data_IF_756352646228
#
_entry.id   IF_756352646228
#
_cell.length_a   1.000
_cell.length_b   1.000
_cell.length_c   1.000
_cell.angle_alpha   90.00
_cell.angle_beta   90.00
_cell.angle_gamma   90.00
#
_symmetry.space_group_name_H-M   'P 1'
#
loop_
_entity.id
_entity.type
_entity.pdbx_description
1 polymer ?
#
# COMPACT_ATOMS: atom_id res chain seq x y z
N UNK A 1 12.22 7.42 13.16
CA UNK A 1 10.94 6.58 11.99
C UNK A 1 9.52 5.71 12.68
N UNK A 2 8.33 6.19 12.07
CA UNK A 2 7.54 5.48 12.68
C UNK A 2 7.31 3.91 12.26
N UNK A 3 6.58 3.31 12.77
CA UNK A 3 6.20 2.11 12.22
C UNK A 3 4.87 2.16 11.99
N UNK A 4 4.36 1.17 10.96
CA UNK A 4 3.22 1.01 9.88
C UNK A 4 2.85 -0.10 9.60
N UNK A 5 1.74 -0.59 9.54
CA UNK A 5 0.92 -2.02 8.86
C UNK A 5 0.57 -1.46 7.81
N UNK A 6 0.99 -2.31 7.04
CA UNK A 6 0.98 -2.19 5.68
C UNK A 6 0.14 -3.19 5.09
N UNK A 7 -1.05 -3.00 4.02
CA UNK A 7 -1.86 -3.67 3.60
C UNK A 7 -1.36 -4.03 2.29
N UNK A 8 -2.32 -4.97 1.70
CA UNK A 8 -2.37 -5.41 -0.26
C UNK A 8 -3.75 -6.05 -0.38
N UNK A 9 -4.41 -5.65 -1.48
CA UNK A 9 -5.18 -6.44 -2.03
C UNK A 9 -4.93 -7.99 -2.22
N UNK A 10 -5.90 -8.79 -1.72
CA UNK A 10 -5.83 -10.24 -2.46
C UNK A 10 -7.65 -10.53 -2.83
N UNK A 11 -6.87 -11.53 -3.98
CA UNK A 11 -8.35 -11.87 -5.03
C UNK A 11 -8.69 -12.95 -4.70
N UNK A 12 -9.96 -12.84 -4.27
CA UNK A 12 -10.81 -14.22 -3.60
C UNK A 12 -11.87 -14.51 -5.01
N UNK A 13 -11.90 -15.83 -5.29
CA UNK A 13 -13.11 -15.84 -5.90
C UNK A 13 -13.69 -16.88 -5.51
N UNK A 14 -15.27 -16.73 -5.70
CA UNK A 14 -16.20 -17.67 -5.42
C UNK A 14 -17.59 -17.42 -6.76
N UNK A 15 -17.46 -19.10 -7.15
CA UNK A 15 -17.92 -19.44 -8.22
C UNK A 15 -17.64 -18.25 -9.73
N UNK A 16 -18.40 -17.67 -10.31
CA UNK A 16 -17.71 -16.74 -11.16
C UNK A 16 -17.52 -15.37 -10.84
N UNK A 17 -17.71 -15.11 -9.13
CA UNK A 17 -17.58 -13.33 -9.11
C UNK A 17 -15.65 -13.88 -8.07
N UNK A 18 -15.33 -12.09 -9.07
CA UNK A 18 -13.86 -11.75 -8.20
C UNK A 18 -14.45 -10.54 -6.96
N UNK A 19 -13.58 -10.79 -6.05
CA UNK A 19 -13.69 -10.01 -5.05
C UNK A 19 -11.96 -9.56 -4.42
N UNK A 20 -11.94 -8.41 -3.99
CA UNK A 20 -10.80 -7.76 -3.89
C UNK A 20 -11.07 -7.33 -2.31
N UNK A 21 -9.70 -8.31 -1.75
CA UNK A 21 -9.98 -8.02 0.41
C UNK A 21 -8.99 -7.32 0.34
N UNK A 22 -8.88 -6.32 1.00
CA UNK A 22 -7.60 -5.49 1.66
C UNK A 22 -7.21 -6.94 3.27
N UNK A 23 -6.18 -6.88 3.32
CA UNK A 23 -5.58 -7.99 4.06
C UNK A 23 -4.10 -7.47 4.68
N UNK A 24 -3.82 -7.78 5.80
CA UNK A 24 -2.71 -7.44 6.29
C UNK A 24 -1.15 -8.06 5.97
N UNK A 25 -0.50 -7.55 5.23
CA UNK A 25 0.89 -7.31 4.76
C UNK A 25 2.06 -7.06 5.38
N UNK A 26 1.92 -7.20 6.90
CA UNK A 26 2.81 -6.89 8.03
C UNK A 26 3.16 -5.67 7.97
N UNK A 27 4.41 -5.67 8.76
CA UNK A 27 4.78 -4.32 9.56
C UNK A 27 5.96 -4.16 8.57
N UNK A 28 6.18 -2.10 8.73
CA UNK A 28 7.37 -1.50 8.11
C UNK A 28 7.88 -0.36 8.44
N UNK A 29 8.88 0.28 8.38
CA UNK A 29 9.59 1.40 8.78
C UNK A 29 8.91 2.83 7.71
N UNK A 30 8.04 3.51 8.35
CA UNK A 30 7.89 4.53 7.40
C UNK A 30 8.67 5.72 7.04
N UNK A 31 9.09 6.19 6.03
CA UNK A 31 10.31 6.62 5.50
C UNK A 31 9.68 8.21 5.66
N UNK A 32 8.83 8.56 3.76
CA UNK A 32 7.85 9.43 4.19
C UNK A 32 6.71 9.19 2.49
N UNK A 33 5.63 10.07 2.63
CA UNK A 33 4.43 10.40 1.84
C UNK A 33 5.59 10.53 0.27
N UNK A 34 4.98 9.59 -1.00
CA UNK A 34 5.18 9.61 -1.91
C UNK A 34 4.13 10.27 -3.36
N UNK A 35 4.69 10.81 -4.40
CA UNK A 35 3.55 10.85 -5.33
C UNK A 35 3.99 9.07 -6.57
N UNK A 36 3.46 8.96 -7.28
CA UNK A 36 3.50 7.82 -8.28
C UNK A 36 2.47 8.22 -9.10
N UNK A 37 2.76 7.78 -10.10
CA UNK A 37 2.38 7.91 -11.81
C UNK A 37 1.87 6.75 -12.36
N UNK A 38 0.92 6.90 -12.92
CA UNK A 38 0.04 6.08 -13.61
C UNK A 38 -0.43 7.05 -15.29
N UNK A 39 0.05 6.36 -16.72
CA UNK A 39 -0.86 6.60 -17.52
C UNK A 39 -1.73 5.93 -17.81
N UNK A 40 -2.99 6.29 -17.70
CA UNK A 40 -4.68 5.61 -18.14
C UNK A 40 -4.75 5.93 -19.67
N UNK A 41 -5.52 5.21 -20.51
CA UNK A 41 -6.10 5.53 -21.25
C UNK A 41 -6.85 7.09 -21.00
N UNK A 42 -7.65 7.09 -19.97
CA UNK A 42 -7.81 8.60 -19.78
C UNK A 42 -7.21 9.87 -19.01
N UNK A 43 -6.54 9.63 -19.44
CA UNK A 43 -5.20 10.21 -18.75
C UNK A 43 -4.59 10.24 -17.60
N UNK A 44 -3.17 10.75 -16.90
CA UNK A 44 -2.85 10.41 -16.49
C UNK A 44 -3.13 10.52 -14.64
N UNK A 45 -2.97 9.76 -14.17
CA UNK A 45 -3.30 9.50 -12.53
C UNK A 45 -2.26 9.08 -11.94
N UNK A 46 -2.11 10.75 -10.72
CA UNK A 46 -1.14 11.30 -9.70
C UNK A 46 -1.76 10.04 -8.56
N UNK A 47 -1.15 9.48 -7.95
CA UNK A 47 -1.30 8.56 -6.52
C UNK A 47 -0.48 9.19 -5.49
N UNK A 48 -0.97 9.25 -4.27
CA UNK A 48 -0.46 9.75 -2.99
C UNK A 48 -0.01 8.44 -2.74
N UNK A 49 0.97 8.55 -2.08
CA UNK A 49 1.73 6.90 -1.72
C UNK A 49 2.49 6.99 -0.80
N UNK A 50 2.99 5.82 -0.07
CA UNK A 50 4.05 6.44 1.14
C UNK A 50 5.25 5.06 0.83
N UNK A 51 6.53 5.89 0.97
CA UNK A 51 7.90 5.19 0.91
C UNK A 51 7.93 4.40 2.19
N UNK A 52 8.41 2.90 2.33
CA UNK A 52 8.64 2.06 3.46
C UNK A 52 9.66 1.28 3.47
N UNK A 53 10.11 1.09 4.47
CA UNK A 53 11.38 0.22 4.59
C UNK A 53 10.72 -1.08 5.55
N UNK A 54 10.77 -2.48 4.78
CA UNK A 54 10.58 -3.81 5.06
C UNK A 54 11.99 -4.43 6.22
N UNK A 55 11.63 -5.66 6.98
CA UNK A 55 12.80 -5.50 7.57
C UNK A 55 13.92 -6.47 7.12
N UNK A 56 13.82 -7.22 5.98
CA UNK A 56 14.86 -7.28 4.97
C UNK A 56 15.29 -6.57 4.53
N UNK A 57 15.13 -4.92 4.58
CA UNK A 57 15.70 -4.31 4.27
C UNK A 57 15.42 -3.37 2.71
N UNK A 58 14.57 -4.04 2.24
CA UNK A 58 13.83 -3.46 0.90
C UNK A 58 12.81 -2.44 1.26
N UNK A 59 13.11 -1.57 -0.01
CA UNK A 59 12.35 -0.41 0.15
C UNK A 59 11.24 -0.52 -1.20
N UNK A 60 10.02 -0.27 -0.54
CA UNK A 60 8.62 0.13 -1.70
C UNK A 60 7.94 1.30 -1.65
N UNK A 61 7.20 1.42 -2.76
CA UNK A 61 6.84 2.29 -2.81
C UNK A 61 5.38 1.91 -2.53
N UNK A 62 4.13 2.40 -1.83
CA UNK A 62 2.83 1.58 -1.40
C UNK A 62 1.99 2.82 -1.22
N UNK A 63 0.48 2.34 -2.21
CA UNK A 63 -0.43 3.58 -1.80
C UNK A 63 -1.11 4.29 -0.79
N UNK A 64 -1.25 5.45 -0.27
CA UNK A 64 -1.62 5.85 1.31
C UNK A 64 -2.45 5.31 1.67
N UNK A 65 -3.65 4.60 0.92
CA UNK A 65 -4.88 3.74 1.22
C UNK A 65 -4.02 2.34 1.95
N UNK A 66 -3.01 1.92 1.87
CA UNK A 66 -2.42 0.32 2.12
C UNK A 66 -1.52 0.87 3.19
N UNK A 67 -1.46 1.67 3.91
CA UNK A 67 -0.59 1.90 5.10
C UNK A 67 -1.54 2.56 6.35
N UNK A 68 -0.87 2.36 7.56
CA UNK A 68 -1.77 2.68 8.87
C UNK A 68 -0.77 2.89 9.91
N UNK A 69 -0.51 4.32 10.71
CA UNK A 69 0.06 4.15 11.73
C UNK A 69 0.15 3.31 12.65
N UNK A 70 1.12 2.93 13.82
CA UNK A 70 0.81 1.78 15.09
C UNK A 70 0.15 2.72 16.13
N UNK A 71 0.63 4.07 16.01
CA UNK A 71 1.14 4.59 17.29
C UNK A 71 -0.39 5.47 17.30
N UNK A 72 -1.16 5.84 16.09
CA UNK A 72 -2.58 6.77 15.86
C UNK A 72 -3.46 5.96 16.74
N UNK A 73 -3.69 6.27 17.53
CA UNK A 73 -5.19 6.59 18.85
C UNK A 73 -5.70 7.01 18.71
#
# INVERSE_FOLDING_TARGET
MRKVNVFKYESRIEGDKRYLEKVADGQAIFHAFGVDYEEFETGPGNFSTAIIERENGEVENVYVGMVQFIDAE
#
